data_IF_154180541060
#
_entry.id   IF_154180541060
#
_cell.length_a   1.000
_cell.length_b   1.000
_cell.length_c   1.000
_cell.angle_alpha   90.00
_cell.angle_beta   90.00
_cell.angle_gamma   90.00
#
_symmetry.space_group_name_H-M   'P 1'
#
loop_
_entity.id
_entity.type
_entity.pdbx_description
1 polymer ?
#
# COMPACT_ATOMS: atom_id res chain seq x y z
N UNK A 1 -9.27 3.03 -24.39
CA UNK A 1 -9.67 1.29 -23.63
C UNK A 1 -9.77 2.33 -22.27
N UNK A 2 -10.83 2.26 -21.85
CA UNK A 2 -10.82 2.51 -20.52
C UNK A 2 -10.80 1.05 -19.07
N UNK A 3 -9.53 0.95 -18.63
CA UNK A 3 -9.83 -0.32 -17.65
C UNK A 3 -9.49 0.69 -16.55
N UNK A 4 -10.43 0.85 -16.19
CA UNK A 4 -10.43 1.16 -14.73
C UNK A 4 -10.74 0.30 -13.21
N UNK A 5 -10.06 -1.05 -13.27
CA UNK A 5 -9.83 -2.12 -12.17
C UNK A 5 -9.78 -1.05 -11.02
N UNK A 6 -11.20 -0.77 -9.82
CA UNK A 6 -10.96 -0.16 -9.03
C UNK A 6 -10.70 -1.25 -7.75
N UNK A 7 -10.51 -2.18 -7.41
CA UNK A 7 -10.59 -3.20 -6.75
C UNK A 7 -8.91 -4.40 -6.77
N UNK A 8 -8.58 -4.69 -6.07
CA UNK A 8 -7.53 -5.61 -6.21
C UNK A 8 -7.30 -6.55 -4.76
N UNK A 9 -7.97 -8.10 -4.79
CA UNK A 9 -8.05 -8.39 -3.78
C UNK A 9 -6.53 -8.81 -2.70
N UNK A 10 -6.10 -8.67 -1.90
CA UNK A 10 -4.90 -8.74 -1.14
C UNK A 10 -4.24 -10.20 -1.62
N UNK A 11 -2.95 -9.75 -2.39
CA UNK A 11 -2.22 -11.07 -2.45
C UNK A 11 -0.66 -10.20 -1.80
N UNK A 12 -0.05 -11.50 -0.51
CA UNK A 12 0.88 -10.79 0.37
C UNK A 12 2.06 -10.14 0.00
N UNK A 13 2.05 -9.42 -1.25
CA UNK A 13 3.24 -8.89 -2.14
C UNK A 13 3.01 -7.27 -2.12
N UNK A 14 2.39 -6.66 -1.33
CA UNK A 14 2.25 -5.27 -1.31
C UNK A 14 3.62 -4.84 -0.62
N UNK A 15 4.56 -4.02 -0.69
CA UNK A 15 5.49 -3.68 -0.27
C UNK A 15 4.88 -2.32 0.90
N UNK A 16 5.43 -1.51 1.53
CA UNK A 16 5.63 -0.53 2.44
C UNK A 16 5.80 1.05 1.36
N UNK A 17 5.08 1.95 0.88
CA UNK A 17 5.82 3.07 0.29
C UNK A 17 5.20 4.28 1.54
N UNK A 18 5.88 5.18 1.67
CA UNK A 18 6.19 6.33 2.97
C UNK A 18 4.81 6.90 1.26
N UNK A 19 5.19 7.16 0.01
CA UNK A 19 4.34 7.61 -1.31
C UNK A 19 3.34 6.57 -1.54
N UNK A 20 2.20 5.89 -1.47
CA UNK A 20 1.35 4.90 -1.93
C UNK A 20 0.37 5.47 -2.56
N UNK A 21 -0.13 4.09 -3.81
CA UNK A 21 -0.79 4.10 -4.84
C UNK A 21 -1.96 3.37 -4.33
N UNK A 22 -2.29 2.64 -3.31
CA UNK A 22 -3.19 1.83 -3.06
C UNK A 22 -3.58 2.23 -1.11
N UNK A 23 -4.94 1.75 -1.28
CA UNK A 23 -5.07 1.88 0.39
C UNK A 23 -6.25 0.55 0.90
N UNK A 24 -5.68 -0.05 1.97
CA UNK A 24 -6.33 -1.26 2.27
C UNK A 24 -7.74 -0.83 3.21
N UNK A 25 -8.63 -1.06 3.30
CA UNK A 25 -10.25 -0.83 3.51
C UNK A 25 -11.24 -1.81 3.60
N UNK A 26 -12.11 -1.90 4.64
CA UNK A 26 -12.55 -2.95 5.04
C UNK A 26 -14.11 -2.88 4.23
N UNK A 27 -14.32 -3.95 3.68
CA UNK A 27 -15.63 -4.04 2.69
C UNK A 27 -16.16 -5.17 2.75
N UNK A 28 -17.29 -5.07 2.37
CA UNK A 28 -18.44 -6.25 2.35
C UNK A 28 -18.46 -6.94 0.94
N UNK A 29 -18.56 -8.64 1.11
CA UNK A 29 -19.19 -9.11 -0.40
C UNK A 29 -20.57 -10.09 0.74
N UNK A 30 -21.65 -9.88 0.33
CA UNK A 30 -22.55 -10.55 1.12
C UNK A 30 -22.89 -10.01 2.48
N UNK A 31 -23.07 -10.76 3.19
CA UNK A 31 -22.65 -10.82 4.71
C UNK A 31 -21.48 -10.94 5.38
N UNK A 32 -20.56 -11.05 4.19
CA UNK A 32 -18.73 -11.24 4.97
C UNK A 32 -17.80 -10.13 4.57
N UNK A 33 -17.50 -9.89 5.65
CA UNK A 33 -16.34 -8.71 6.23
C UNK A 33 -15.52 -8.87 5.28
N UNK A 34 -14.34 -8.36 4.36
CA UNK A 34 -13.21 -8.27 3.78
C UNK A 34 -12.16 -7.30 4.31
N UNK A 35 -11.03 -7.66 3.97
CA UNK A 35 -10.00 -6.50 3.73
C UNK A 35 -9.63 -6.35 2.00
N UNK A 36 -10.38 -4.95 1.61
CA UNK A 36 -10.04 -5.12 -0.07
C UNK A 36 -8.90 -4.11 -0.15
N UNK A 37 -8.09 -3.94 -1.12
CA UNK A 37 -7.09 -3.34 -1.84
C UNK A 37 -8.05 -2.29 -3.27
N UNK A 38 -7.88 -0.89 -2.62
CA UNK A 38 -8.79 -0.19 -3.36
C UNK A 38 -7.44 1.03 -3.79
N UNK A 39 -7.27 1.39 -5.16
CA UNK A 39 -6.28 2.40 -5.82
C UNK A 39 -6.77 3.84 -5.22
N UNK A 40 -5.55 4.49 -4.87
CA UNK A 40 -5.61 5.79 -4.01
C UNK A 40 -5.62 6.86 -5.83
N UNK A 41 -4.80 6.05 -6.37
CA UNK A 41 -4.61 7.28 -7.67
C UNK A 41 -4.64 6.17 -8.66
N UNK A 42 -4.10 6.85 -10.10
CA UNK A 42 -4.07 5.60 -11.26
C UNK A 42 -2.89 5.19 -11.16
N UNK A 43 -3.04 4.26 -11.56
CA UNK A 43 -1.68 2.67 -11.34
C UNK A 43 -1.45 2.49 -12.81
N UNK A 44 0.03 2.64 -13.19
CA UNK A 44 0.15 2.15 -14.56
C UNK A 44 0.79 0.76 -14.82
N UNK A 45 0.84 -0.19 -15.84
CA UNK A 45 1.37 -1.19 -16.26
C UNK A 45 2.45 -1.16 -15.74
N UNK A 46 3.00 -2.10 -14.66
CA UNK A 46 4.71 -2.81 -14.31
C UNK A 46 4.56 -1.72 -12.82
N UNK A 47 3.75 -0.81 -12.90
CA UNK A 47 4.25 0.09 -11.13
C UNK A 47 3.97 -0.93 -10.21
N UNK A 48 4.76 -1.07 -9.10
CA UNK A 48 4.10 -1.14 -8.03
C UNK A 48 3.01 -0.88 -7.58
N UNK A 49 2.00 -1.64 -6.63
CA UNK A 49 0.99 -1.56 -6.05
C UNK A 49 1.61 -1.49 -4.38
N UNK A 50 1.74 0.07 -3.73
CA UNK A 50 2.83 0.34 -2.57
C UNK A 50 1.02 0.62 -1.62
N UNK A 51 1.15 -0.04 -0.47
CA UNK A 51 0.44 0.59 0.87
C UNK A 51 1.36 1.00 2.02
N UNK A 52 0.47 2.26 2.78
CA UNK A 52 1.53 2.67 4.18
C UNK A 52 0.80 1.54 5.19
N UNK A 53 1.69 0.80 6.01
CA UNK A 53 1.52 0.20 7.00
C UNK A 53 1.58 0.61 8.09
N UNK A 54 1.43 1.82 7.96
CA UNK A 54 1.30 3.04 9.22
C UNK A 54 2.70 2.78 10.47
N UNK A 55 2.66 3.31 11.31
CA UNK A 55 3.79 3.29 12.40
C UNK A 55 4.29 2.32 12.88
N UNK A 56 2.91 1.29 13.21
CA UNK A 56 2.98 0.02 13.86
C UNK A 56 3.79 -0.90 13.20
N UNK A 57 4.03 -0.86 11.86
CA UNK A 57 4.50 -1.71 11.28
C UNK A 57 6.47 -1.34 11.09
N UNK A 58 6.79 -0.34 10.94
CA UNK A 58 7.73 0.78 10.88
C UNK A 58 8.72 0.67 12.27
N UNK A 59 8.28 -0.09 12.88
CA UNK A 59 9.15 -0.71 14.12
C UNK A 59 10.77 -0.91 14.13
N UNK A 60 11.56 -0.67 14.96
CA UNK A 60 12.93 -0.75 15.51
C UNK A 60 13.70 -1.92 14.79
N UNK A 61 13.23 -2.96 13.94
CA UNK A 61 13.70 -4.11 13.42
C UNK A 61 13.29 -4.12 11.76
N UNK A 62 12.54 -2.90 11.11
CA UNK A 62 12.42 -2.78 9.68
C UNK A 62 12.70 -1.70 9.52
N UNK A 63 13.72 -1.39 8.01
CA UNK A 63 13.48 -0.33 7.73
C UNK A 63 12.99 -0.17 6.12
N UNK A 64 12.74 1.15 5.99
CA UNK A 64 11.64 1.92 4.75
C UNK A 64 12.87 2.09 3.76
N UNK A 65 12.55 0.94 2.49
CA UNK A 65 13.43 1.52 1.46
C UNK A 65 13.02 2.04 0.38
N UNK A 66 11.50 3.18 0.57
CA UNK A 66 10.57 3.16 -0.26
C UNK A 66 11.48 4.52 -1.51
N UNK A 67 11.83 4.93 -0.89
CA UNK A 67 13.15 5.85 -1.96
C UNK A 67 12.37 7.78 -1.91
N UNK A 68 11.36 7.34 -1.19
CA UNK A 68 10.53 9.30 -1.07
C UNK A 68 11.66 10.38 -0.09
N UNK A 69 11.70 10.88 -0.35
CA UNK A 69 12.12 12.17 0.05
C UNK A 69 11.81 12.47 1.20
N UNK A 70 10.39 12.65 1.91
CA UNK A 70 10.06 12.51 2.85
C UNK A 70 9.77 10.75 3.53
N UNK A 71 10.62 10.00 3.65
CA UNK A 71 10.52 8.43 4.25
C UNK A 71 10.67 8.81 5.33
N UNK A 72 9.21 8.02 5.88
CA UNK A 72 9.34 7.81 7.57
C UNK A 72 10.55 7.43 8.13
N UNK A 73 11.44 6.20 7.77
CA UNK A 73 12.71 5.53 7.89
C UNK A 73 13.47 6.03 7.75
N UNK A 74 13.43 7.59 7.33
CA UNK A 74 15.05 7.74 7.24
C UNK A 74 15.91 8.01 8.04
N UNK A 75 14.93 8.73 9.81
CA UNK A 75 15.39 8.59 10.81
C UNK A 75 16.11 7.45 11.19
N UNK A 76 15.39 5.82 10.85
CA UNK A 76 16.09 4.87 11.48
C UNK A 76 17.14 4.26 10.54
N UNK A 77 17.80 5.61 9.69
CA UNK A 77 19.25 5.47 9.04
C UNK A 77 20.41 5.70 9.41
N UNK A 78 20.18 6.20 10.50
CA UNK A 78 21.77 7.21 11.23
C UNK A 78 21.47 6.70 12.58
#
# INVERSE_FOLDING_TARGET
MSWRKRWVILRDLSNHACVFNALVEESRVGNKRMLAMRAKSDVYAGEQCCIDYADEYLGKERWCCCGADECKGKENNL
#
